data_IF_162730176973
#
_entry.id   IF_162730176973
#
_cell.length_a   1.000
_cell.length_b   1.000
_cell.length_c   1.000
_cell.angle_alpha   90.00
_cell.angle_beta   90.00
_cell.angle_gamma   90.00
#
_symmetry.space_group_name_H-M   'P 1'
#
loop_
_entity.id
_entity.type
_entity.pdbx_description
1 polymer ?
#
# COMPACT_ATOMS: atom_id res chain seq x y z
N UNK A 1 -30.79 -13.88 -11.66
CA UNK A 1 -29.20 -14.35 -11.37
C UNK A 1 -28.08 -13.29 -11.44
N UNK A 2 -28.25 -12.13 -10.98
CA UNK A 2 -27.57 -11.08 -11.67
C UNK A 2 -26.76 -10.30 -10.81
N UNK A 3 -27.14 -10.75 -9.54
CA UNK A 3 -26.43 -10.18 -8.12
C UNK A 3 -24.88 -10.53 -7.44
N UNK A 4 -24.35 -11.74 -8.00
CA UNK A 4 -23.36 -12.06 -7.56
C UNK A 4 -22.33 -11.62 -8.25
N UNK A 5 -22.57 -11.49 -9.60
CA UNK A 5 -21.35 -10.71 -10.43
C UNK A 5 -20.66 -9.95 -9.81
N UNK A 6 -21.69 -8.78 -9.66
CA UNK A 6 -21.38 -7.29 -9.43
C UNK A 6 -20.58 -7.37 -7.76
N UNK A 7 -20.68 -8.00 -7.24
CA UNK A 7 -19.95 -8.63 -6.20
C UNK A 7 -18.37 -9.08 -6.16
N UNK A 8 -18.05 -9.92 -7.02
CA UNK A 8 -17.19 -10.45 -7.43
C UNK A 8 -15.88 -9.26 -8.00
N UNK A 9 -16.38 -8.86 -8.68
CA UNK A 9 -15.42 -7.72 -9.57
C UNK A 9 -15.83 -6.45 -8.87
N UNK A 10 -16.39 -5.97 -8.03
CA UNK A 10 -16.43 -4.91 -6.87
C UNK A 10 -15.30 -5.43 -5.93
N UNK A 11 -15.06 -6.40 -5.07
CA UNK A 11 -14.19 -7.21 -4.51
C UNK A 11 -12.84 -7.36 -4.91
N UNK A 12 -12.78 -7.64 -6.53
CA UNK A 12 -11.39 -7.37 -7.76
C UNK A 12 -11.12 -6.50 -7.84
N UNK A 13 -11.50 -5.32 -7.67
CA UNK A 13 -11.75 -3.84 -8.23
C UNK A 13 -10.84 -3.56 -6.85
N UNK A 14 -11.48 -3.47 -5.95
CA UNK A 14 -10.99 -2.63 -4.60
C UNK A 14 -9.75 -3.35 -4.00
N UNK A 15 -9.61 -4.55 -4.44
CA UNK A 15 -8.00 -5.13 -3.93
C UNK A 15 -7.02 -4.51 -5.14
N UNK A 16 -7.55 -4.32 -6.61
CA UNK A 16 -6.40 -3.77 -7.42
C UNK A 16 -6.22 -2.44 -7.39
N UNK A 17 -7.58 -1.51 -6.90
CA UNK A 17 -7.39 0.09 -6.55
C UNK A 17 -6.90 0.02 -5.43
N UNK A 18 -6.32 -0.61 -4.02
CA UNK A 18 -5.63 -0.47 -3.50
C UNK A 18 -3.68 -1.02 -3.60
N UNK A 19 -4.04 -1.86 -4.47
CA UNK A 19 -2.61 -2.57 -4.85
C UNK A 19 -1.89 -1.40 -5.64
N UNK A 20 -2.78 -0.81 -6.66
CA UNK A 20 -2.43 0.42 -7.34
C UNK A 20 -2.01 1.59 -6.55
N UNK A 21 -2.81 2.17 -5.59
CA UNK A 21 -2.58 3.25 -4.95
C UNK A 21 -2.15 3.50 -3.98
N UNK A 22 -1.31 1.91 -3.42
CA UNK A 22 -0.14 1.49 -2.76
C UNK A 22 0.97 2.01 -3.18
N UNK A 23 0.89 1.29 -4.96
CA UNK A 23 2.37 1.58 -5.54
C UNK A 23 2.43 3.09 -5.84
N UNK A 24 0.96 3.45 -5.80
CA UNK A 24 1.26 4.99 -6.14
C UNK A 24 1.73 5.88 -5.41
N UNK A 25 1.46 5.51 -3.83
CA UNK A 25 1.61 6.10 -2.74
C UNK A 25 3.41 6.12 -2.08
N UNK A 26 3.65 4.83 -2.53
CA UNK A 26 4.73 4.56 -2.00
C UNK A 26 6.02 4.65 -3.17
N UNK A 27 5.85 5.03 -4.04
CA UNK A 27 6.56 5.99 -5.49
C UNK A 27 6.78 7.43 -5.11
N UNK A 28 5.54 8.30 -4.67
CA UNK A 28 5.68 9.49 -4.54
C UNK A 28 6.31 9.63 -3.44
N UNK A 29 6.13 8.69 -2.20
CA UNK A 29 6.82 9.16 -0.94
C UNK A 29 8.15 8.79 -1.40
N UNK A 30 8.76 7.83 -1.81
CA UNK A 30 9.98 7.43 -2.03
C UNK A 30 11.14 8.89 -2.83
N UNK A 31 10.15 9.31 -3.81
CA UNK A 31 10.80 10.93 -4.65
C UNK A 31 10.56 11.99 -3.89
N UNK A 32 9.66 11.41 -3.08
CA UNK A 32 9.85 12.87 -1.93
C UNK A 32 11.15 13.40 -1.02
N UNK A 33 11.04 12.08 -0.69
CA UNK A 33 12.23 11.22 0.67
C UNK A 33 13.39 11.64 0.02
N UNK A 34 13.43 11.02 -1.24
CA UNK A 34 14.88 11.63 -2.08
C UNK A 34 15.18 13.00 -2.53
N UNK A 35 14.14 13.70 -2.67
CA UNK A 35 14.15 15.04 -3.18
C UNK A 35 14.41 15.91 -1.72
N UNK A 36 14.23 15.80 -0.71
CA UNK A 36 14.03 16.60 0.83
C UNK A 36 16.06 15.83 1.58
N UNK A 37 16.12 14.89 0.51
CA UNK A 37 17.87 14.02 1.48
C UNK A 37 17.13 13.41 2.72
N UNK A 38 16.17 13.23 3.13
CA UNK A 38 15.65 12.59 4.15
C UNK A 38 16.09 11.24 4.42
N UNK A 39 16.65 10.23 3.57
CA UNK A 39 17.11 9.41 3.26
C UNK A 39 18.77 9.05 2.87
N UNK A 40 19.20 7.89 3.23
CA UNK A 40 20.56 7.89 2.81
C UNK A 40 20.70 7.35 1.92
N UNK A 41 21.54 7.60 0.85
CA UNK A 41 22.23 7.41 -0.47
C UNK A 41 21.86 5.93 -0.88
N UNK A 42 22.07 4.95 0.42
CA UNK A 42 21.76 3.69 0.11
C UNK A 42 20.54 2.96 -0.33
N UNK A 43 19.11 4.11 0.13
CA UNK A 43 18.47 3.35 0.18
C UNK A 43 17.78 3.67 -0.90
N UNK A 44 17.38 2.41 -1.38
CA UNK A 44 16.48 2.46 -2.47
C UNK A 44 14.64 2.19 -2.64
N UNK A 45 14.62 2.29 -3.70
CA UNK A 45 12.85 1.95 -3.34
C UNK A 45 12.20 1.19 -2.52
N UNK A 46 13.16 -0.38 -2.74
CA UNK A 46 12.61 -1.13 -1.76
C UNK A 46 12.61 -1.48 -0.54
N UNK A 47 13.69 -0.40 -0.22
CA UNK A 47 13.92 -0.16 1.67
C UNK A 47 12.26 0.60 1.91
N UNK A 48 11.96 1.65 1.21
CA UNK A 48 10.57 1.85 0.89
C UNK A 48 9.46 1.43 1.42
N UNK A 49 9.38 0.93 0.36
CA UNK A 49 8.37 -0.09 -0.11
C UNK A 49 8.39 -1.24 1.28
N UNK A 50 9.27 -1.94 2.03
CA UNK A 50 9.55 -2.63 2.91
C UNK A 50 9.21 -1.98 4.05
N UNK A 51 9.30 -1.01 4.62
CA UNK A 51 8.68 0.21 5.69
C UNK A 51 7.22 0.54 5.41
N UNK A 52 6.82 1.14 4.37
CA UNK A 52 5.39 1.10 4.31
C UNK A 52 4.42 -0.37 4.09
N UNK A 53 4.95 -1.29 3.77
CA UNK A 53 4.34 -2.49 3.78
C UNK A 53 4.20 -3.19 5.37
N UNK A 54 5.49 -2.74 6.01
CA UNK A 54 5.23 -3.11 7.52
C UNK A 54 3.99 -2.09 8.41
N UNK A 55 4.19 -1.34 7.78
CA UNK A 55 3.01 -0.30 8.62
C UNK A 55 1.38 -0.88 8.14
N UNK A 56 1.18 -1.15 6.48
CA UNK A 56 0.03 -1.77 6.48
C UNK A 56 -0.28 -3.32 7.16
N UNK A 57 0.54 -3.51 7.12
CA UNK A 57 1.03 -5.14 8.03
C UNK A 57 0.24 -4.77 9.88
N UNK A 58 1.03 -4.10 10.14
CA UNK A 58 0.68 -3.84 11.64
C UNK A 58 -0.70 -2.80 11.51
N UNK A 59 -1.23 -2.17 10.75
CA UNK A 59 -1.77 -1.47 10.57
C UNK A 59 -3.66 -2.91 10.54
N UNK A 60 -3.17 -3.53 9.95
CA UNK A 60 -4.53 -4.79 9.56
C UNK A 60 -4.02 -5.54 10.96
N UNK A 61 -3.40 -6.05 11.34
CA UNK A 61 -2.95 -6.53 12.56
C UNK A 61 -3.35 -6.09 13.93
N UNK A 62 -3.63 -4.46 13.95
CA UNK A 62 -4.45 -3.78 15.21
C UNK A 62 -5.54 -3.93 14.76
N UNK A 63 -6.12 -3.80 13.57
CA UNK A 63 -8.00 -3.63 13.14
C UNK A 63 -8.27 -5.06 13.58
N UNK A 64 -7.53 -6.44 13.49
CA UNK A 64 -8.22 -7.85 13.93
C UNK A 64 -7.89 -7.64 15.56
N UNK A 65 -7.46 -7.02 15.97
CA UNK A 65 -7.53 -7.39 17.50
C UNK A 65 -8.40 -6.42 18.25
N UNK A 66 -8.66 -5.30 17.58
CA UNK A 66 -9.90 -4.38 17.70
C UNK A 66 -11.31 -4.75 17.50
N UNK A 67 -11.71 -5.25 16.21
CA UNK A 67 -12.53 -6.38 16.45
C UNK A 67 -12.90 -7.75 16.83
#
# INVERSE_FOLDING_TARGET
>A
MEFEDDKAMGNLGEKTGFIFSYFLFTTALFFMLQFTRKIPVSWSYFHIMAITLSIVFLGHLIERKLK
#
